data_IF_678756306539
#
_entry.id   IF_678756306539
#
_cell.length_a   1.000
_cell.length_b   1.000
_cell.length_c   1.000
_cell.angle_alpha   90.00
_cell.angle_beta   90.00
_cell.angle_gamma   90.00
#
_symmetry.space_group_name_H-M   'P 1'
#
loop_
_entity.id
_entity.type
_entity.pdbx_description
1 polymer ?
#
# COMPACT_ATOMS: atom_id res chain seq x y z
N UNK A 1 6.00 -15.08 8.89
CA UNK A 1 6.34 -15.47 7.55
C UNK A 1 6.75 -14.19 6.90
N UNK A 2 6.61 -14.26 5.31
CA UNK A 2 7.73 -13.27 5.22
C UNK A 2 7.56 -12.75 3.44
N UNK A 3 7.37 -11.30 3.23
CA UNK A 3 7.43 -11.17 1.97
C UNK A 3 8.25 -10.00 1.45
N UNK A 4 8.66 -10.59 0.01
CA UNK A 4 9.53 -9.31 -0.33
C UNK A 4 9.01 -8.88 -1.60
N UNK A 5 9.62 -8.14 -2.66
CA UNK A 5 8.93 -7.67 -3.76
C UNK A 5 8.71 -8.42 -5.07
N UNK A 6 9.37 -10.08 -4.83
CA UNK A 6 9.49 -10.92 -5.84
C UNK A 6 8.88 -12.53 -5.14
N UNK A 7 8.86 -12.27 -3.77
CA UNK A 7 8.30 -13.62 -3.11
C UNK A 7 7.43 -13.59 -2.28
N UNK A 8 6.99 -14.44 -1.46
CA UNK A 8 6.36 -14.70 -0.22
C UNK A 8 6.06 -15.93 -0.16
N UNK A 9 6.27 -16.36 1.40
CA UNK A 9 7.04 -17.07 2.14
C UNK A 9 6.82 -17.66 3.58
N UNK A 10 6.82 -18.91 3.60
CA UNK A 10 6.23 -19.22 5.42
C UNK A 10 7.26 -20.21 5.44
N UNK A 11 7.50 -20.38 6.95
CA UNK A 11 8.23 -21.34 8.06
C UNK A 11 7.19 -21.79 8.90
N UNK A 12 7.44 -23.08 9.79
CA UNK A 12 6.86 -23.38 10.55
C UNK A 12 8.79 -24.10 11.31
N UNK A 13 8.46 -24.02 13.11
CA UNK A 13 9.56 -24.52 13.47
C UNK A 13 9.42 -25.59 14.60
N UNK A 14 9.64 -26.81 14.17
CA UNK A 14 9.52 -26.97 15.43
C UNK A 14 10.43 -28.24 16.34
N UNK A 15 10.28 -28.62 17.31
CA UNK A 15 11.56 -29.12 18.20
C UNK A 15 12.43 -29.79 17.54
N UNK A 16 11.61 -31.13 16.25
CA UNK A 16 13.12 -31.83 15.33
C UNK A 16 12.63 -31.81 14.25
N UNK A 17 12.28 -30.71 13.74
CA UNK A 17 12.05 -30.52 12.11
C UNK A 17 11.47 -28.68 11.77
N UNK A 18 12.35 -28.38 10.55
CA UNK A 18 12.04 -27.09 10.38
C UNK A 18 11.63 -27.26 8.69
N UNK A 19 10.32 -26.59 8.65
CA UNK A 19 9.80 -26.21 6.95
C UNK A 19 9.82 -24.93 6.55
N UNK A 20 9.61 -24.84 5.45
CA UNK A 20 9.82 -23.63 4.56
C UNK A 20 9.67 -23.88 3.71
N UNK A 21 9.25 -22.62 2.83
CA UNK A 21 8.27 -23.25 1.41
C UNK A 21 8.21 -21.51 0.99
N UNK A 22 8.12 -21.24 -0.37
CA UNK A 22 7.53 -20.04 -0.79
C UNK A 22 6.38 -20.35 -1.67
N UNK A 23 4.90 -19.26 -0.93
CA UNK A 23 3.88 -19.14 -1.88
C UNK A 23 3.91 -18.15 -3.27
N UNK A 24 3.12 -17.77 -3.97
CA UNK A 24 2.55 -17.15 -5.23
C UNK A 24 2.75 -15.57 -4.82
N UNK A 25 3.97 -15.26 -5.49
CA UNK A 25 4.18 -13.85 -4.96
C UNK A 25 2.87 -12.82 -5.20
N UNK A 26 1.98 -13.28 -5.68
CA UNK A 26 0.62 -12.34 -5.37
C UNK A 26 0.19 -12.97 -3.88
N UNK A 27 0.75 -13.72 -3.20
CA UNK A 27 0.07 -13.59 -1.97
C UNK A 27 0.55 -12.55 -0.98
N UNK A 28 -0.28 -12.32 -0.21
CA UNK A 28 -0.09 -11.60 0.84
C UNK A 28 0.93 -12.37 2.17
N UNK A 29 1.18 -11.04 3.18
CA UNK A 29 2.01 -11.59 4.19
C UNK A 29 0.87 -12.22 4.99
N UNK A 30 0.11 -11.55 5.36
CA UNK A 30 -1.05 -12.54 6.37
C UNK A 30 -1.37 -13.86 5.56
N UNK A 31 -1.43 -13.71 4.05
CA UNK A 31 -1.70 -15.55 3.84
C UNK A 31 -0.47 -16.11 3.97
N UNK A 32 0.81 -15.44 4.20
CA UNK A 32 1.91 -16.33 4.49
C UNK A 32 1.83 -16.70 5.80
N UNK A 33 1.08 -16.03 6.97
CA UNK A 33 1.47 -16.23 7.96
C UNK A 33 -0.11 -17.16 8.63
N UNK A 34 -0.75 -17.41 8.20
CA UNK A 34 -2.13 -18.07 7.92
C UNK A 34 -1.96 -19.65 7.46
N UNK A 35 -0.83 -19.56 5.97
CA UNK A 35 -0.45 -21.08 5.64
C UNK A 35 0.49 -21.25 6.87
N UNK A 36 0.97 -20.44 7.49
CA UNK A 36 2.05 -21.34 8.59
C UNK A 36 1.47 -21.87 9.25
N UNK A 37 0.37 -21.37 9.86
CA UNK A 37 -0.26 -21.35 11.08
C UNK A 37 -1.13 -23.30 10.36
N UNK A 38 -1.85 -22.64 9.28
CA UNK A 38 -2.60 -24.52 8.49
C UNK A 38 -1.11 -25.85 8.30
N UNK A 39 -0.17 -25.19 8.07
CA UNK A 39 1.16 -26.12 7.89
C UNK A 39 1.30 -26.79 9.22
N UNK A 40 1.54 -26.21 10.60
CA UNK A 40 1.87 -26.42 11.88
C UNK A 40 0.78 -27.24 12.00
N UNK A 41 -0.60 -26.89 11.71
CA UNK A 41 -1.71 -28.13 11.98
C UNK A 41 -1.64 -29.10 11.44
N UNK A 42 -1.56 -29.23 10.01
CA UNK A 42 -1.03 -30.34 9.71
C UNK A 42 0.11 -31.46 9.85
N UNK A 43 0.89 -30.80 9.82
CA UNK A 43 1.75 -31.53 11.03
C UNK A 43 1.21 -32.14 12.36
N UNK A 44 0.79 -31.52 13.24
CA UNK A 44 0.49 -31.59 14.76
C UNK A 44 -0.69 -32.98 14.48
N UNK A 45 -1.70 -33.28 13.17
CA UNK A 45 -2.54 -34.12 13.06
C UNK A 45 -1.84 -35.21 12.53
N UNK A 46 -0.71 -35.58 12.13
CA UNK A 46 -0.35 -36.81 11.65
C UNK A 46 0.95 -37.07 12.94
N UNK A 47 0.64 -36.46 13.88
CA UNK A 47 1.69 -36.93 15.00
C UNK A 47 0.33 -37.80 16.25
N UNK A 48 0.74 -38.44 17.50
CA UNK A 48 -0.16 -38.78 18.36
C UNK A 48 -0.97 -37.32 19.04
N UNK A 49 -2.03 -38.01 19.62
CA UNK A 49 -3.02 -37.26 20.38
C UNK A 49 -2.07 -36.31 21.55
N UNK A 50 -1.55 -34.92 21.73
CA UNK A 50 -0.83 -34.68 22.74
C UNK A 50 -1.50 -33.05 22.81
N UNK A 51 -1.03 -32.23 23.86
CA UNK A 51 -0.76 -30.96 23.46
C UNK A 51 0.41 -29.71 23.26
N UNK A 52 -0.32 -29.14 22.56
CA UNK A 52 0.59 -28.08 21.40
C UNK A 52 0.61 -26.85 21.69
N UNK A 53 1.54 -25.84 22.08
CA UNK A 53 1.47 -24.11 21.62
C UNK A 53 1.90 -23.69 20.23
N UNK A 54 1.26 -23.12 19.69
CA UNK A 54 1.55 -22.42 18.50
C UNK A 54 1.66 -20.78 18.91
N UNK A 55 3.06 -20.49 18.65
CA UNK A 55 4.26 -19.28 18.65
C UNK A 55 4.01 -19.12 17.93
N UNK A 56 3.06 -17.04 17.49
CA UNK A 56 3.54 -16.49 16.13
C UNK A 56 3.21 -14.99 16.79
N UNK A 57 4.03 -14.79 15.54
CA UNK A 57 3.81 -13.07 16.01
C UNK A 57 2.94 -12.04 15.24
N UNK A 58 2.47 -12.82 14.11
CA UNK A 58 1.00 -12.01 13.80
C UNK A 58 0.09 -12.25 14.28
N UNK A 59 -0.19 -11.44 15.33
CA UNK A 59 -1.97 -10.98 15.98
C UNK A 59 -2.44 -10.66 14.99
N UNK A 60 -2.60 -10.34 13.94
CA UNK A 60 -4.17 -10.55 13.05
C UNK A 60 -4.03 -11.70 12.44
N UNK A 61 -3.06 -12.80 12.47
CA UNK A 61 -3.40 -13.92 11.55
C UNK A 61 -4.50 -15.48 12.98
N UNK A 62 -3.60 -14.92 14.21
CA UNK A 62 -4.31 -15.18 15.51
C UNK A 62 -5.85 -14.64 15.66
N UNK A 63 -6.16 -13.18 15.42
CA UNK A 63 -7.15 -12.48 15.60
C UNK A 63 -8.03 -13.07 14.67
N UNK A 64 -7.77 -13.66 13.19
CA UNK A 64 -8.54 -13.61 12.65
C UNK A 64 -9.23 -15.37 12.50
N UNK A 65 -8.61 -16.43 13.59
CA UNK A 65 -9.25 -17.29 13.90
C UNK A 65 -10.31 -17.00 15.12
N UNK A 66 -10.46 -16.08 15.42
CA UNK A 66 -11.23 -15.90 16.44
C UNK A 66 -12.91 -15.81 15.58
N UNK A 67 -13.65 -16.10 16.83
CA UNK A 67 -15.46 -16.35 15.99
C UNK A 67 -15.73 -15.08 15.45
N UNK A 68 -15.18 -13.53 15.96
CA UNK A 68 -15.60 -12.61 15.29
C UNK A 68 -15.07 -12.49 13.65
N UNK A 69 -13.84 -12.94 13.06
CA UNK A 69 -13.10 -13.07 11.60
C UNK A 69 -13.61 -14.05 10.74
N UNK A 70 -13.89 -15.09 11.10
CA UNK A 70 -13.60 -16.63 10.76
C UNK A 70 -13.95 -16.31 8.89
N UNK A 71 -14.73 -15.54 8.67
CA UNK A 71 -14.95 -15.82 7.39
C UNK A 71 -13.97 -14.31 5.98
N UNK A 72 -13.14 -14.05 6.90
CA UNK A 72 -12.69 -13.02 6.60
C UNK A 72 -11.54 -13.10 5.50
N UNK A 73 -11.01 -14.64 5.55
CA UNK A 73 -9.94 -15.61 4.71
C UNK A 73 -10.49 -16.67 4.48
N UNK A 74 -10.02 -17.36 3.13
CA UNK A 74 -10.52 -18.83 2.87
C UNK A 74 -9.73 -19.99 3.67
N UNK A 75 -8.30 -19.42 3.86
CA UNK A 75 -7.72 -20.67 5.05
C UNK A 75 -7.95 -20.55 6.51
N UNK A 76 -8.50 -19.52 6.83
CA UNK A 76 -8.98 -19.50 8.19
C UNK A 76 -10.01 -20.41 8.64
N UNK A 77 -10.97 -20.69 7.63
CA UNK A 77 -12.18 -21.58 7.40
C UNK A 77 -11.06 -23.11 7.51
N UNK A 78 -10.36 -23.59 6.98
CA UNK A 78 -9.89 -24.69 7.06
C UNK A 78 -8.93 -24.84 8.62
N UNK A 79 -8.65 -23.87 9.05
CA UNK A 79 -8.15 -24.03 10.11
C UNK A 79 -8.89 -24.34 11.18
N UNK A 80 -9.90 -24.21 11.35
CA UNK A 80 -10.86 -24.06 12.17
C UNK A 80 -11.71 -25.13 12.00
N UNK A 81 -11.82 -25.39 10.96
CA UNK A 81 -12.47 -26.82 10.65
C UNK A 81 -11.07 -28.02 10.77
N UNK A 82 -10.18 -27.89 11.10
CA UNK A 82 -9.04 -28.63 11.82
C UNK A 82 -8.91 -28.98 13.10
N UNK A 83 -8.82 -27.62 13.31
CA UNK A 83 -8.48 -27.40 14.69
C UNK A 83 -9.94 -28.29 15.73
N UNK A 84 -11.12 -28.21 15.01
CA UNK A 84 -12.42 -29.44 15.21
C UNK A 84 -12.69 -30.66 15.42
N UNK A 85 -11.68 -31.34 14.27
CA UNK A 85 -11.49 -32.62 14.21
C UNK A 85 -10.04 -32.93 14.66
N UNK A 86 -9.01 -31.42 15.30
CA UNK A 86 -8.14 -32.00 16.28
C UNK A 86 -8.22 -32.69 17.69
N UNK A 87 -9.61 -31.11 17.71
CA UNK A 87 -10.07 -31.14 19.44
C UNK A 87 -10.94 -32.65 19.78
N UNK A 88 -11.57 -33.15 18.36
CA UNK A 88 -12.70 -34.36 18.67
C UNK A 88 -11.39 -35.43 18.82
N UNK A 89 -10.38 -35.58 18.73
CA UNK A 89 -9.42 -36.61 18.70
C UNK A 89 -8.40 -36.78 19.50
N UNK A 90 -9.04 -35.72 20.68
CA UNK A 90 -8.29 -35.23 22.25
C UNK A 90 -7.21 -34.54 22.22
N UNK A 91 -6.60 -33.96 20.80
CA UNK A 91 -5.74 -32.93 20.78
C UNK A 91 -5.86 -31.61 21.45
N UNK A 92 -5.03 -31.30 22.44
CA UNK A 92 -5.30 -29.74 22.70
C UNK A 92 -4.35 -28.72 22.23
N UNK A 93 -4.94 -27.42 21.12
CA UNK A 93 -3.75 -26.42 20.93
C UNK A 93 -4.33 -25.05 21.30
N UNK A 94 -3.04 -24.63 21.80
CA UNK A 94 -3.31 -23.45 22.66
C UNK A 94 -2.30 -22.65 21.51
N UNK A 95 -2.80 -20.72 21.18
CA UNK A 95 -2.28 -19.93 20.42
C UNK A 95 -1.30 -18.94 21.68
N UNK A 96 -0.14 -18.88 21.17
CA UNK A 96 0.30 -17.67 21.57
C UNK A 96 1.39 -16.56 20.60
N UNK A 97 0.84 -15.58 21.23
CA UNK A 97 1.09 -14.09 20.35
C UNK A 97 2.49 -13.89 21.16
N UNK A 98 3.55 -13.56 20.26
CA UNK A 98 4.84 -13.14 20.73
C UNK A 98 4.86 -12.06 19.90
N UNK A 99 6.24 -11.34 20.63
CA UNK A 99 6.36 -10.02 20.06
C UNK A 99 7.95 -10.12 18.74
N UNK A 100 7.40 -9.37 17.63
CA UNK A 100 8.53 -10.01 16.83
C UNK A 100 9.73 -8.98 16.85
N UNK A 101 11.15 -9.45 16.34
CA UNK A 101 12.52 -9.14 16.16
C UNK A 101 12.74 -8.96 18.16
N UNK A 102 12.64 -9.72 19.13
CA UNK A 102 12.90 -9.01 19.99
C UNK A 102 13.97 -10.38 20.56
N UNK A 103 14.91 -11.26 19.92
CA UNK A 103 15.49 -12.11 20.03
C UNK A 103 14.86 -13.57 20.54
N UNK A 104 13.89 -13.62 20.16
CA UNK A 104 13.24 -15.05 20.67
C UNK A 104 13.48 -16.15 20.00
N UNK A 105 14.39 -16.96 20.09
CA UNK A 105 15.07 -17.83 18.76
C UNK A 105 14.75 -18.80 17.91
N UNK A 106 13.30 -19.25 18.87
CA UNK A 106 12.22 -20.07 17.48
C UNK A 106 11.75 -18.94 16.67
N UNK A 107 11.38 -17.87 17.50
CA UNK A 107 10.79 -16.72 16.30
C UNK A 107 11.71 -16.30 15.09
N UNK A 108 12.79 -16.02 15.77
CA UNK A 108 14.31 -15.47 14.55
C UNK A 108 14.24 -16.71 13.97
N UNK A 109 14.34 -17.81 14.37
CA UNK A 109 14.61 -18.77 13.40
C UNK A 109 13.34 -19.36 11.88
N UNK A 110 12.48 -19.32 12.65
CA UNK A 110 11.64 -19.42 11.72
C UNK A 110 11.38 -17.89 10.34
N UNK A 111 11.46 -17.13 11.31
CA UNK A 111 11.93 -15.61 10.18
C UNK A 111 12.69 -15.78 8.98
N UNK A 112 13.72 -16.37 9.76
CA UNK A 112 15.32 -16.37 8.87
C UNK A 112 15.29 -17.24 7.57
N UNK A 113 14.08 -18.40 8.04
CA UNK A 113 13.47 -19.61 7.30
C UNK A 113 12.58 -19.09 6.08
N UNK A 114 11.66 -18.68 6.33
CA UNK A 114 10.94 -17.91 5.78
C UNK A 114 11.41 -16.89 4.95
N UNK A 115 12.16 -16.65 4.93
CA UNK A 115 13.47 -15.09 4.32
C UNK A 115 14.04 -16.07 3.31
N UNK A 116 14.37 -17.06 3.74
CA UNK A 116 15.66 -17.94 2.92
C UNK A 116 14.69 -19.23 2.30
N UNK A 117 13.50 -18.99 2.51
CA UNK A 117 12.81 -20.06 1.66
C UNK A 117 12.70 -20.34 0.23
N UNK A 118 13.32 -21.34 -0.23
CA UNK A 118 13.34 -21.78 -1.56
C UNK A 118 11.98 -22.65 -2.45
N UNK A 119 11.84 -23.55 -1.48
CA UNK A 119 11.17 -24.51 -1.83
C UNK A 119 9.54 -23.99 -2.21
N UNK A 120 9.06 -24.22 -3.37
CA UNK A 120 7.96 -23.31 -4.09
C UNK A 120 6.74 -24.62 -3.76
N UNK A 121 5.53 -24.03 -2.81
CA UNK A 121 4.57 -24.41 -2.48
C UNK A 121 3.28 -24.37 -3.56
N UNK A 122 2.91 -24.90 -4.14
CA UNK A 122 1.88 -24.67 -4.98
C UNK A 122 0.39 -25.52 -4.25
N UNK A 123 -0.08 -23.87 -3.72
CA UNK A 123 -1.41 -23.44 -3.31
C UNK A 123 -2.57 -22.48 -4.16
N UNK A 124 -3.45 -23.00 -4.34
CA UNK A 124 -4.31 -21.51 -4.51
C UNK A 124 -4.49 -20.45 -3.67
N UNK A 125 -4.44 -18.81 -4.47
CA UNK A 125 -3.77 -17.98 -4.04
C UNK A 125 -5.53 -17.47 -4.12
N UNK A 126 -5.79 -16.40 -2.66
CA UNK A 126 -6.93 -16.24 -2.35
C UNK A 126 -7.25 -14.91 -3.44
N UNK A 127 -8.48 -14.71 -3.73
CA UNK A 127 -8.98 -13.77 -4.46
C UNK A 127 -8.57 -12.24 -4.23
N UNK A 128 -9.16 -12.00 -2.90
CA UNK A 128 -8.63 -10.79 -2.36
C UNK A 128 -6.65 -10.39 -2.94
N UNK A 129 -5.89 -11.59 -2.66
CA UNK A 129 -4.70 -11.36 -2.84
C UNK A 129 -4.08 -11.01 -4.49
N UNK A 130 -5.28 -11.53 -4.90
CA UNK A 130 -4.63 -11.65 -6.83
C UNK A 130 -5.26 -10.43 -7.43
N UNK A 131 -6.36 -9.53 -6.76
CA UNK A 131 -7.06 -8.59 -6.86
C UNK A 131 -6.00 -7.23 -6.31
N UNK A 132 -5.44 -7.26 -4.95
CA UNK A 132 -4.51 -6.58 -4.64
C UNK A 132 -3.23 -6.38 -5.10
N UNK A 133 -2.62 -7.37 -5.41
CA UNK A 133 -1.56 -7.82 -6.51
C UNK A 133 -1.36 -7.41 -8.09
N UNK A 134 -2.75 -7.34 -8.39
CA UNK A 134 -3.30 -6.87 -10.02
C UNK A 134 -2.75 -5.01 -10.05
N UNK A 135 -4.27 -4.84 -8.92
CA UNK A 135 -4.17 -3.38 -8.60
C UNK A 135 -2.93 -2.26 -8.34
N UNK A 136 -1.74 -3.21 -7.87
CA UNK A 136 -0.33 -2.83 -6.98
C UNK A 136 0.06 -2.61 -8.99
N UNK A 137 0.07 -4.27 -9.78
CA UNK A 137 0.69 -3.41 -11.05
C UNK A 137 0.41 -3.03 -12.05
N UNK A 138 -0.84 -2.27 -11.75
CA UNK A 138 -1.53 -1.59 -12.80
C UNK A 138 -0.99 0.01 -12.09
N UNK A 139 -1.27 0.15 -10.84
CA UNK A 139 -0.64 1.22 -10.03
C UNK A 139 0.60 1.68 -10.44
N UNK A 140 1.70 0.77 -10.50
CA UNK A 140 3.08 1.03 -10.91
C UNK A 140 3.51 0.99 -12.15
N UNK A 141 2.30 0.65 -13.81
CA UNK A 141 2.61 0.78 -14.80
C UNK A 141 1.84 2.48 -14.98
N UNK A 142 1.09 2.46 -14.18
CA UNK A 142 0.59 4.01 -14.65
C UNK A 142 1.58 4.95 -13.98
N UNK A 143 1.99 4.48 -12.91
CA UNK A 143 3.48 5.88 -12.01
C UNK A 143 4.50 5.39 -12.92
N UNK A 144 5.10 4.71 -13.52
CA UNK A 144 6.15 4.91 -14.66
C UNK A 144 5.51 5.73 -15.97
N UNK A 145 4.35 5.23 -16.54
CA UNK A 145 3.81 5.66 -17.59
C UNK A 145 3.66 7.83 -17.35
N UNK A 146 3.48 7.91 -16.32
CA UNK A 146 3.22 9.59 -15.71
C UNK A 146 4.62 10.15 -15.42
N UNK A 147 5.90 9.23 -14.84
CA UNK A 147 7.15 9.73 -14.73
C UNK A 147 7.77 10.21 -16.10
N UNK A 148 7.46 9.51 -17.44
CA UNK A 148 7.62 9.58 -18.66
C UNK A 148 6.65 11.22 -18.91
N UNK A 149 5.66 11.69 -18.32
CA UNK A 149 5.20 13.20 -18.95
C UNK A 149 5.84 14.41 -18.40
N UNK A 150 7.22 14.23 -18.80
CA UNK A 150 8.17 15.70 -18.05
C UNK A 150 7.84 17.11 -18.52
N UNK A 151 6.28 16.63 -19.94
CA UNK A 151 6.24 18.00 -20.65
C UNK A 151 5.04 18.06 -19.85
N UNK A 152 4.02 17.68 -19.05
CA UNK A 152 2.67 17.70 -18.31
C UNK A 152 3.06 19.00 -17.22
N UNK A 153 2.36 19.93 -17.27
CA UNK A 153 2.12 21.06 -16.19
C UNK A 153 1.67 20.56 -14.98
N UNK A 154 0.87 19.44 -14.94
CA UNK A 154 0.65 18.86 -13.66
C UNK A 154 1.64 17.90 -12.92
N UNK A 155 2.20 17.31 -13.87
CA UNK A 155 3.45 16.97 -13.31
C UNK A 155 4.65 17.70 -12.36
N UNK A 156 4.83 18.56 -12.44
CA UNK A 156 5.61 19.63 -11.86
C UNK A 156 5.09 19.91 -10.50
N UNK A 157 3.94 19.40 -9.86
CA UNK A 157 3.25 19.72 -9.25
C UNK A 157 2.58 18.10 -8.21
N UNK A 158 2.53 16.95 -9.32
CA UNK A 158 1.85 15.70 -8.52
C UNK A 158 3.37 14.78 -9.68
N UNK A 159 3.66 14.37 -8.57
CA UNK A 159 4.50 13.17 -9.01
C UNK A 159 4.24 11.93 -8.44
N UNK A 160 3.07 11.30 -7.44
CA UNK A 160 2.64 10.31 -7.10
C UNK A 160 1.30 10.63 -8.07
N UNK A 161 0.70 9.41 -8.39
CA UNK A 161 -0.51 8.96 -8.89
C UNK A 161 -1.64 8.98 -7.76
N UNK A 162 -1.34 9.51 -6.73
CA UNK A 162 -2.27 9.08 -5.77
C UNK A 162 -3.78 10.32 -5.79
N UNK A 163 -4.75 9.45 -5.10
CA UNK A 163 -5.92 11.18 -4.68
C UNK A 163 -4.93 11.81 -3.88
N UNK A 164 -5.73 13.55 -4.62
CA UNK A 164 -5.64 14.87 -4.00
C UNK A 164 -6.59 14.14 -2.81
N UNK A 165 -6.53 15.46 -1.89
CA UNK A 165 -7.73 15.64 -0.01
C UNK A 165 -8.02 16.38 -1.23
N UNK A 166 -9.41 15.79 -0.56
CA UNK A 166 -10.68 16.72 -1.15
C UNK A 166 -10.81 17.78 -0.12
N UNK A 167 -11.23 19.12 -0.22
CA UNK A 167 -11.39 20.14 0.81
C UNK A 167 -12.99 20.64 1.38
N UNK A 168 -13.06 20.41 2.46
CA UNK A 168 -14.33 20.55 3.10
C UNK A 168 -15.09 21.74 2.39
N UNK A 169 -14.46 22.65 1.95
CA UNK A 169 -15.12 23.73 1.19
C UNK A 169 -15.06 23.71 -0.70
N UNK A 170 -16.58 23.17 -0.83
CA UNK A 170 -16.53 22.97 -2.62
C UNK A 170 -16.41 23.99 -3.27
N UNK A 171 -16.17 25.16 -3.24
CA UNK A 171 -15.94 26.19 -3.94
C UNK A 171 -14.01 26.22 -4.05
N UNK A 172 -13.64 26.08 -2.92
CA UNK A 172 -12.32 26.18 -2.84
C UNK A 172 -11.30 24.91 -3.84
N UNK A 173 -12.00 24.03 -3.37
CA UNK A 173 -11.43 22.69 -3.95
C UNK A 173 -11.81 22.60 -5.91
N UNK A 174 -12.63 23.27 -5.99
CA UNK A 174 -13.12 23.51 -7.24
C UNK A 174 -11.87 24.38 -8.13
N UNK A 175 -11.71 25.82 -6.99
CA UNK A 175 -10.84 26.61 -7.76
C UNK A 175 -9.25 26.01 -7.65
N UNK A 176 -8.91 25.06 -6.85
CA UNK A 176 -7.60 24.36 -6.87
C UNK A 176 -7.66 23.68 -7.85
N UNK A 177 -8.34 22.97 -7.97
CA UNK A 177 -8.53 21.91 -9.41
C UNK A 177 -8.52 22.59 -10.35
N UNK A 178 -9.10 23.85 -10.35
CA UNK A 178 -8.68 24.71 -12.35
C UNK A 178 -7.52 24.95 -12.26
N UNK A 179 -6.74 25.43 -10.92
CA UNK A 179 -5.41 26.12 -10.85
C UNK A 179 -4.36 24.85 -11.27
N UNK A 180 -4.40 23.66 -10.51
CA UNK A 180 -3.67 22.37 -11.00
C UNK A 180 -3.81 21.82 -12.47
N UNK A 181 -5.10 22.02 -13.19
CA UNK A 181 -5.30 21.71 -14.29
C UNK A 181 -4.50 22.99 -15.36
N UNK A 182 -4.24 24.20 -14.78
CA UNK A 182 -4.09 25.00 -15.67
C UNK A 182 -5.15 25.76 -16.28
N UNK A 183 -6.10 25.98 -15.60
CA UNK A 183 -7.23 27.09 -16.18
C UNK A 183 -7.28 27.88 -14.58
N UNK A 184 -7.89 29.45 -16.00
CA UNK A 184 -7.69 30.34 -15.27
C UNK A 184 -8.23 31.68 -16.09
N UNK A 185 -9.18 32.44 -15.08
CA UNK A 185 -9.71 33.80 -16.46
C UNK A 185 -8.54 33.80 -17.94
N UNK A 186 -7.89 33.76 -17.58
CA UNK A 186 -6.68 34.19 -18.72
C UNK A 186 -6.83 32.99 -19.68
N UNK A 187 -6.81 32.10 -19.68
CA UNK A 187 -6.49 30.55 -19.66
C UNK A 187 -7.50 29.66 -20.34
N UNK A 188 -8.78 29.60 -19.96
CA UNK A 188 -9.90 29.46 -19.91
C UNK A 188 -10.61 29.05 -21.64
N UNK A 189 -10.38 30.40 -22.40
CA UNK A 189 -10.55 30.57 -24.26
C UNK A 189 -9.70 29.33 -25.18
N UNK A 190 -8.46 29.58 -24.33
CA UNK A 190 -7.13 29.24 -25.09
C UNK A 190 -7.41 27.11 -24.58
N UNK A 191 -7.92 26.91 -23.55
CA UNK A 191 -7.88 25.21 -23.09
C UNK A 191 -9.45 24.66 -23.59
N UNK A 192 -10.06 25.66 -23.45
CA UNK A 192 -11.31 25.07 -23.72
C UNK A 192 -12.11 25.56 -25.00
N UNK A 193 -11.83 26.50 -25.95
CA UNK A 193 -12.44 26.90 -27.34
C UNK A 193 -11.24 26.76 -28.34
N UNK A 194 -9.84 26.10 -27.83
CA UNK A 194 -8.89 26.52 -28.79
C UNK A 194 -8.33 27.40 -29.24
N UNK A 195 -8.17 28.65 -28.73
CA UNK A 195 -7.69 30.13 -29.02
C UNK A 195 -6.32 30.28 -28.62
N UNK A 196 -5.88 30.87 -29.35
CA UNK A 196 -4.08 31.13 -29.56
C UNK A 196 -3.79 31.51 -27.79
N UNK A 197 -2.84 30.69 -27.36
CA UNK A 197 -2.26 31.06 -25.96
C UNK A 197 -2.04 32.74 -25.81
N UNK A 198 -2.99 33.05 -24.77
CA UNK A 198 -2.94 34.62 -24.76
C UNK A 198 -1.62 34.91 -23.94
N UNK A 199 -0.78 35.97 -24.21
CA UNK A 199 0.78 36.59 -23.67
C UNK A 199 0.13 37.35 -22.95
N UNK A 200 1.53 37.35 -22.21
CA UNK A 200 1.49 38.14 -20.58
C UNK A 200 1.76 39.80 -21.75
N UNK A 201 1.31 41.10 -21.32
CA UNK A 201 1.72 42.19 -21.97
C UNK A 201 2.72 42.87 -21.42
N UNK A 202 3.31 42.95 -20.24
CA UNK A 202 4.51 43.07 -19.56
C UNK A 202 6.29 41.81 -19.91
N UNK A 203 5.65 40.61 -20.03
CA UNK A 203 6.28 39.56 -20.07
C UNK A 203 6.94 39.25 -21.42
N UNK A 204 5.94 38.93 -22.55
CA UNK A 204 5.68 38.80 -24.00
C UNK A 204 5.97 37.03 -24.01
N UNK A 205 5.77 36.10 -22.79
CA UNK A 205 5.84 34.66 -22.40
C UNK A 205 4.26 34.27 -22.34
N UNK A 206 3.77 33.29 -22.62
CA UNK A 206 3.01 32.55 -22.63
C UNK A 206 2.26 32.55 -21.33
N UNK A 207 0.96 33.30 -21.33
CA UNK A 207 0.16 33.59 -19.84
C UNK A 207 -0.17 31.93 -19.08
N UNK A 208 0.80 31.68 -17.99
CA UNK A 208 0.46 30.17 -17.44
C UNK A 208 -0.12 30.27 -15.98
N UNK A 209 -0.69 29.47 -15.20
CA UNK A 209 -0.60 29.47 -13.98
C UNK A 209 0.52 30.09 -13.18
N UNK A 210 1.44 29.06 -13.72
CA UNK A 210 3.16 28.83 -13.24
C UNK A 210 3.51 30.82 -13.41
N UNK A 211 3.35 31.52 -14.88
CA UNK A 211 3.56 32.91 -14.85
C UNK A 211 3.04 33.72 -13.67
N UNK A 212 1.27 33.52 -13.56
CA UNK A 212 0.82 34.22 -12.83
C UNK A 212 1.17 33.97 -11.14
N UNK A 213 1.24 32.90 -11.30
CA UNK A 213 1.80 32.57 -9.43
C UNK A 213 2.84 32.41 -8.77
N UNK A 214 3.83 32.86 -10.19
CA UNK A 214 5.39 32.29 -9.48
C UNK A 214 6.13 33.43 -10.20
N UNK A 215 6.13 33.50 -11.55
CA UNK A 215 7.39 34.22 -12.91
C UNK A 215 7.29 35.47 -13.15
N UNK A 216 5.59 36.36 -12.80
CA UNK A 216 5.54 37.28 -13.99
C UNK A 216 5.64 38.70 -12.53
N UNK A 217 6.40 39.93 -13.17
CA UNK A 217 7.08 40.76 -11.94
C UNK A 217 5.64 41.82 -12.16
N UNK A 218 5.00 41.45 -12.93
CA UNK A 218 3.49 42.12 -12.44
C UNK A 218 2.88 41.84 -11.13
N UNK A 219 2.25 40.48 -10.94
CA UNK A 219 1.80 39.87 -9.77
C UNK A 219 2.86 39.95 -8.56
N UNK A 220 3.87 40.45 -8.54
CA UNK A 220 4.96 40.47 -7.29
C UNK A 220 4.12 41.25 -5.58
N UNK A 221 3.51 42.13 -6.22
CA UNK A 221 2.74 42.86 -4.79
C UNK A 221 1.97 41.76 -4.47
N UNK A 222 0.70 41.68 -5.28
CA UNK A 222 -0.46 40.26 -4.93
C UNK A 222 0.25 39.42 -4.13
N UNK A 223 1.26 38.62 -4.96
CA UNK A 223 1.95 37.20 -4.35
C UNK A 223 2.67 37.58 -3.04
N UNK A 224 3.30 38.52 -3.09
CA UNK A 224 3.29 39.27 -1.31
C UNK A 224 2.24 39.51 -0.21
N UNK A 225 1.34 40.14 -0.65
CA UNK A 225 0.11 39.86 -0.09
C UNK A 225 -0.48 38.99 0.45
N UNK A 226 -0.94 37.66 -0.48
CA UNK A 226 -1.20 36.69 -0.60
C UNK A 226 -0.31 36.03 0.57
N UNK A 227 0.75 35.44 0.37
CA UNK A 227 1.89 34.65 0.23
C UNK A 227 2.39 34.95 0.83
N UNK A 228 3.09 35.98 1.87
CA UNK A 228 4.07 36.93 2.13
C UNK A 228 5.23 36.52 1.54
N UNK A 229 6.59 37.35 2.11
CA UNK A 229 7.82 37.60 1.61
C UNK A 229 8.54 36.21 0.87
N UNK A 230 7.89 34.72 1.42
CA UNK A 230 8.48 33.59 1.15
C UNK A 230 8.76 33.19 0.02
N UNK A 231 10.31 32.10 -0.10
CA UNK A 231 10.45 31.98 -1.67
C UNK A 231 9.36 30.97 -1.92
N UNK A 232 8.27 30.74 -2.04
CA UNK A 232 7.26 30.01 -2.57
C UNK A 232 7.32 29.07 -4.43
N UNK A 233 7.09 28.36 -3.97
CA UNK A 233 7.22 27.04 -5.29
C UNK A 233 5.58 26.99 -6.00
N UNK A 234 5.60 26.66 -6.83
CA UNK A 234 4.18 25.92 -7.54
C UNK A 234 3.56 24.83 -6.67
N UNK A 235 4.20 24.26 -6.85
CA UNK A 235 3.85 22.99 -5.54
C UNK A 235 3.29 23.31 -4.12
N UNK A 236 4.39 24.27 -3.35
CA UNK A 236 3.97 24.82 -2.54
C UNK A 236 2.24 25.11 -2.03
N UNK A 237 1.73 25.93 -3.62
CA UNK A 237 0.65 26.47 -3.70
C UNK A 237 -0.08 25.63 -3.78
N UNK A 238 0.03 24.45 -4.75
CA UNK A 238 -0.94 23.40 -5.58
C UNK A 238 -0.96 22.00 -5.04
N UNK A 239 -0.11 21.85 -3.99
CA UNK A 239 0.29 20.42 -3.83
C UNK A 239 -0.62 19.93 -2.47
N UNK A 240 -0.47 18.88 -1.64
CA UNK A 240 -1.26 18.35 -0.89
C UNK A 240 -1.89 19.17 0.37
N UNK A 241 -0.34 19.79 0.88
CA UNK A 241 -0.08 20.76 2.24
C UNK A 241 -0.11 21.98 1.34
N UNK A 242 -1.50 22.99 1.13
CA UNK A 242 -1.88 23.74 0.78
C UNK A 242 -1.01 25.14 1.97
N UNK A 243 -0.61 25.77 1.64
CA UNK A 243 -0.22 26.98 2.39
C UNK A 243 -1.30 27.62 3.12
N UNK A 244 -1.24 27.66 4.09
CA UNK A 244 -2.34 28.67 4.62
C UNK A 244 -3.12 30.17 4.12
#
# INVERSE_FOLDING_TARGET
GSKCSSCTSFACVFINSTLSFQLHPSCSIFTAEITAILHAFSEIYSGPPDNYIIYSDSLSALESMTSLNRFSHPLTFNILELHDRLSTKGFTILFCWIPSHVGISGNELADNLARSATNSFNSPVPANDVKKYVKSILHSKWQAQWDLKNTNKLQSIKRLIDCWPSLPIRKLDTVLTRLRIGHTRFTHRHLLLGEPAPLCTACQCQMTVLHILIECPRFDLQRIRCFHPSCITLRDILHKDHHP
#
